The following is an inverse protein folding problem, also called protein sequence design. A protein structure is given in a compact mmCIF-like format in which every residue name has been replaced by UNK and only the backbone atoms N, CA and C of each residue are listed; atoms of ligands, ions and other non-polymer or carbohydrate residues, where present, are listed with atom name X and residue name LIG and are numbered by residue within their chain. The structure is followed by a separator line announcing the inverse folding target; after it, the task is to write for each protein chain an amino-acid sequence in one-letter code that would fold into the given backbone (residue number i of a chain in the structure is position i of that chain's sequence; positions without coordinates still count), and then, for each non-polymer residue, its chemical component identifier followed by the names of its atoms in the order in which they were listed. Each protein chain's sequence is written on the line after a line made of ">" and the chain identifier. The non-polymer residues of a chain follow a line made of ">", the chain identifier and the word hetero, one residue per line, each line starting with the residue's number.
data_IF_146349072596
#
_entry.id   IF_146349072596
#
_cell.length_a   1.000
_cell.length_b   1.000
_cell.length_c   1.000
_cell.angle_alpha   90.00
_cell.angle_beta   90.00
_cell.angle_gamma   90.00
#
_symmetry.space_group_name_H-M   'P 1'
#
loop_
_entity.id
_entity.type
_entity.pdbx_description
1 polymer ?
#
# COMPACT_ATOMS: atom_id res chain seq x y z
N UNK A 1 5.56 -2.04 35.80
CA UNK A 1 6.45 -3.03 34.57
C UNK A 1 5.53 -2.52 33.35
N UNK A 2 3.92 -2.48 33.46
CA UNK A 2 3.35 -1.86 31.93
C UNK A 2 3.46 -0.75 31.23
N UNK A 3 3.80 0.41 31.48
CA UNK A 3 4.31 1.86 31.47
C UNK A 3 6.26 1.79 30.77
N UNK A 4 6.94 0.82 31.65
CA UNK A 4 8.22 0.72 31.14
C UNK A 4 8.27 -0.20 29.43
N UNK A 5 7.67 -1.23 30.04
CA UNK A 5 7.40 -2.06 28.43
C UNK A 5 6.81 -1.25 27.52
N UNK A 6 5.88 -0.42 27.44
CA UNK A 6 5.45 0.48 26.79
C UNK A 6 6.79 1.28 25.88
N UNK A 7 7.18 2.47 26.98
CA UNK A 7 8.27 2.87 26.57
C UNK A 7 8.96 2.44 25.72
N UNK A 8 9.71 1.29 25.83
CA UNK A 8 10.30 0.76 25.52
C UNK A 8 10.17 0.03 24.31
N UNK A 9 8.87 -0.28 23.51
CA UNK A 9 7.99 -0.62 22.65
C UNK A 9 8.46 0.12 21.66
N UNK A 10 8.07 1.74 22.16
CA UNK A 10 7.95 2.83 21.68
C UNK A 10 9.28 3.15 20.61
N UNK A 11 10.13 3.13 21.91
CA UNK A 11 11.80 3.86 21.84
C UNK A 11 11.94 2.85 20.32
N UNK A 12 11.71 1.56 20.77
CA UNK A 12 12.06 0.82 19.79
C UNK A 12 11.93 1.20 18.18
N UNK A 13 10.84 1.37 18.26
CA UNK A 13 10.03 1.41 17.18
C UNK A 13 10.27 2.80 16.15
N UNK A 14 10.43 3.91 17.52
CA UNK A 14 11.11 5.19 17.09
C UNK A 14 12.19 5.14 16.39
N UNK A 15 13.16 4.23 17.12
CA UNK A 15 14.71 4.50 17.41
C UNK A 15 15.02 5.12 15.42
N UNK A 16 14.49 3.25 14.97
CA UNK A 16 15.17 3.61 13.12
C UNK A 16 14.86 5.19 12.28
N UNK A 17 13.74 5.86 12.89
CA UNK A 17 13.15 7.09 11.97
C UNK A 17 14.01 8.17 13.04
N UNK A 18 14.34 8.15 14.03
CA UNK A 18 15.27 9.04 15.16
C UNK A 18 16.74 8.95 14.30
N UNK A 19 17.13 7.57 14.25
CA UNK A 19 18.86 7.40 13.38
C UNK A 19 18.82 8.32 11.86
N UNK A 20 17.66 7.68 11.17
CA UNK A 20 17.70 8.57 9.85
C UNK A 20 17.42 10.04 9.45
N UNK A 21 16.72 10.56 10.84
CA UNK A 21 16.81 11.88 11.30
C UNK A 21 17.94 12.73 11.59
N UNK A 22 18.93 11.44 12.45
CA UNK A 22 19.82 12.64 12.82
C UNK A 22 21.10 12.09 11.78
N UNK A 23 21.03 11.44 11.07
CA UNK A 23 22.00 10.69 9.87
C UNK A 23 21.70 11.78 8.65
N UNK A 24 20.46 12.12 8.27
CA UNK A 24 19.78 13.26 7.46
C UNK A 24 21.39 14.54 7.75
N UNK A 25 21.38 14.87 9.20
CA UNK A 25 22.35 16.23 9.02
C UNK A 25 23.67 15.89 9.64
N UNK A 26 23.70 14.56 9.51
CA UNK A 26 25.11 14.43 9.63
C UNK A 26 26.48 14.57 8.56
N UNK A 27 27.31 15.04 8.63
CA UNK A 27 28.42 15.10 7.62
C UNK A 27 29.52 13.62 7.83
N UNK A 28 30.53 14.36 8.55
CA UNK A 28 30.99 12.79 8.93
C UNK A 28 30.66 12.09 9.81
N UNK A 29 30.76 11.01 9.96
CA UNK A 29 30.17 10.16 10.90
C UNK A 29 30.98 8.73 10.93
N UNK A 30 31.95 8.35 10.97
CA UNK A 30 32.95 7.17 11.55
C UNK A 30 32.80 6.57 12.37
N UNK A 31 32.83 5.49 12.74
CA UNK A 31 32.80 4.23 13.20
C UNK A 31 34.34 4.72 13.92
N UNK A 32 34.56 4.65 15.72
CA UNK A 32 33.69 3.81 16.77
C UNK A 32 32.82 5.35 17.11
N UNK A 33 32.79 6.33 16.45
CA UNK A 33 31.43 7.14 16.90
C UNK A 33 30.42 7.32 16.87
N UNK A 34 29.42 7.40 18.21
CA UNK A 34 28.27 7.14 18.77
C UNK A 34 27.17 8.45 18.03
N UNK A 35 27.93 9.59 17.51
CA UNK A 35 27.92 10.97 17.37
C UNK A 35 28.26 11.11 15.80
N UNK A 36 27.69 11.88 15.07
CA UNK A 36 28.58 13.12 13.86
C UNK A 36 29.51 13.47 14.44
N UNK A 37 30.50 13.55 13.85
CA UNK A 37 31.71 14.20 14.24
C UNK A 37 31.58 16.02 13.60
N UNK A 38 30.55 15.57 12.69
CA UNK A 38 30.09 17.39 11.84
C UNK A 38 28.45 17.59 11.71
N UNK A 39 28.06 18.64 11.97
CA UNK A 39 26.79 18.92 10.89
C UNK A 39 26.68 19.45 9.52
N UNK A 40 26.06 19.16 8.71
CA UNK A 40 25.68 19.43 7.01
C UNK A 40 24.08 19.46 6.91
N UNK A 41 23.72 20.66 6.30
CA UNK A 41 22.51 21.18 5.47
C UNK A 41 22.48 20.04 4.09
N UNK A 42 23.58 19.34 3.53
CA UNK A 42 23.71 18.95 2.55
C UNK A 42 22.58 18.05 1.72
N UNK A 43 21.68 17.47 2.71
CA UNK A 43 20.67 16.69 2.49
C UNK A 43 19.77 17.45 1.91
N UNK A 44 19.05 18.83 2.40
CA UNK A 44 18.47 19.15 2.43
C UNK A 44 18.53 20.40 1.26
N UNK A 45 20.01 20.84 0.93
CA UNK A 45 20.18 21.36 -0.29
C UNK A 45 20.28 20.56 -1.86
N UNK A 46 20.54 19.29 -1.24
CA UNK A 46 20.38 18.39 -2.65
C UNK A 46 18.73 18.46 -3.38
N UNK A 47 18.01 17.88 -2.26
CA UNK A 47 16.35 17.87 -2.46
C UNK A 47 15.89 19.20 -2.89
N UNK A 48 16.22 20.46 -2.20
CA UNK A 48 15.47 21.82 -3.03
C UNK A 48 16.55 21.65 -4.38
N UNK A 49 17.94 21.78 -4.62
CA UNK A 49 18.27 21.26 -5.68
C UNK A 49 17.80 20.53 -7.16
N UNK A 50 17.14 19.47 -6.85
CA UNK A 50 16.81 18.09 -7.31
C UNK A 50 14.85 18.36 -6.87
N UNK A 51 14.74 19.27 -7.12
CA UNK A 51 13.16 19.13 -7.22
C UNK A 51 12.06 18.89 -7.40
N UNK A 52 12.49 18.64 -9.08
CA UNK A 52 11.83 18.58 -9.87
C UNK A 52 12.07 17.27 -9.96
N UNK A 53 13.32 16.31 -10.43
CA UNK A 53 13.34 15.01 -10.03
C UNK A 53 13.03 13.90 -9.34
N UNK A 54 12.66 14.70 -8.20
CA UNK A 54 12.23 14.31 -6.86
C UNK A 54 11.11 13.96 -6.72
N UNK A 55 10.06 15.46 -7.51
CA UNK A 55 8.91 15.77 -7.21
C UNK A 55 7.79 14.59 -8.58
N UNK A 56 8.80 14.60 -9.45
CA UNK A 56 8.24 13.61 -10.82
C UNK A 56 8.01 12.53 -10.37
N UNK A 57 9.17 11.69 -9.47
CA UNK A 57 9.29 10.34 -8.99
C UNK A 57 8.63 10.26 -8.01
N UNK A 58 8.26 10.76 -7.30
CA UNK A 58 7.00 10.84 -6.17
C UNK A 58 5.60 10.98 -6.93
N UNK A 59 5.42 11.93 -7.54
CA UNK A 59 3.97 11.74 -8.08
C UNK A 59 3.44 10.77 -8.83
N UNK A 60 4.80 10.07 -10.30
CA UNK A 60 4.74 9.05 -10.87
C UNK A 60 4.49 7.89 -10.09
N UNK A 61 5.10 7.78 -8.90
CA UNK A 61 5.32 6.61 -7.85
C UNK A 61 4.10 6.23 -7.11
N UNK A 62 3.59 7.40 -6.83
CA UNK A 62 1.82 8.11 -6.17
C UNK A 62 0.85 7.15 -7.38
N UNK A 63 0.67 7.72 -8.11
CA UNK A 63 -0.15 7.77 -9.80
C UNK A 63 0.15 6.53 -9.61
N UNK A 64 0.93 5.72 -10.06
CA UNK A 64 0.82 3.97 -10.64
C UNK A 64 0.30 3.31 -9.45
N UNK A 65 1.07 3.63 -8.36
CA UNK A 65 0.37 3.03 -7.03
C UNK A 65 -1.28 2.74 -6.81
N UNK A 66 -1.58 4.23 -6.98
CA UNK A 66 -3.34 4.66 -6.87
C UNK A 66 -3.83 3.57 -8.03
N UNK A 67 -3.33 3.67 -9.59
CA UNK A 67 -3.90 3.04 -10.40
C UNK A 67 -3.68 1.35 -10.51
N UNK A 68 -2.65 0.93 -9.97
CA UNK A 68 -2.69 0.10 -8.86
C UNK A 68 -3.98 -0.61 -8.09
N UNK A 69 -4.03 -0.09 -7.51
CA UNK A 69 -5.65 -0.03 -6.23
C UNK A 69 -6.42 -0.11 -6.82
N UNK A 70 -6.92 0.77 -8.20
CA UNK A 70 -7.92 0.65 -8.85
C UNK A 70 -8.13 -0.21 -9.30
N UNK A 71 -6.78 -1.19 -10.25
CA UNK A 71 -7.10 -2.18 -11.16
C UNK A 71 -7.24 -3.56 -10.17
N UNK A 72 -6.54 -3.77 -8.49
CA UNK A 72 -6.56 -4.62 -8.45
C UNK A 72 -8.41 -5.09 -7.67
N UNK A 73 -8.81 -3.71 -6.97
CA UNK A 73 -10.03 -3.79 -6.59
C UNK A 73 -11.16 -4.14 -7.50
N UNK A 74 -10.65 -3.43 -9.11
CA UNK A 74 -11.84 -4.34 -9.99
C UNK A 74 -11.69 -5.81 -10.12
N UNK A 75 -10.76 -6.18 -10.28
CA UNK A 75 -10.41 -7.49 -10.48
C UNK A 75 -10.95 -8.25 -9.50
N UNK A 76 -10.76 -7.67 -8.16
CA UNK A 76 -10.95 -8.46 -6.68
C UNK A 76 -12.25 -8.58 -6.30
N UNK A 77 -12.90 -7.82 -7.37
CA UNK A 77 -14.36 -7.64 -6.50
C UNK A 77 -14.95 -8.51 -6.61
N UNK A 78 -15.40 -9.36 -7.91
CA UNK A 78 -16.20 -10.20 -8.01
C UNK A 78 -15.86 -11.52 -7.37
N UNK A 79 -14.51 -11.65 -7.19
CA UNK A 79 -13.72 -13.05 -6.75
C UNK A 79 -13.92 -13.15 -5.59
N UNK A 80 -13.45 -11.89 -4.94
CA UNK A 80 -13.88 -11.97 -3.39
C UNK A 80 -15.27 -12.10 -2.50
N UNK A 81 -16.02 -11.61 -3.63
CA UNK A 81 -17.95 -11.88 -2.80
C UNK A 81 -18.11 -13.31 -3.46
N UNK A 82 -17.52 -13.60 -4.44
CA UNK A 82 -17.76 -15.23 -4.86
C UNK A 82 -17.16 -16.27 -3.72
N UNK A 83 -16.18 -16.17 -3.36
CA UNK A 83 -15.42 -16.60 -2.18
C UNK A 83 -15.84 -16.62 -1.26
N UNK A 84 -16.85 -15.40 -0.56
CA UNK A 84 -16.97 -15.52 0.77
C UNK A 84 -18.18 -15.52 0.90
N UNK A 85 -19.22 -15.46 -0.13
CA UNK A 85 -21.03 -15.71 -0.55
C UNK A 85 -20.89 -17.34 -0.54
N UNK A 86 -20.31 -17.70 -1.42
CA UNK A 86 -20.89 -19.16 -2.19
C UNK A 86 -19.59 -20.65 -1.37
N UNK A 87 -20.05 -21.75 -1.32
CA UNK A 87 -19.70 -23.00 -1.16
C UNK A 87 -19.70 -23.52 -2.72
N UNK A 88 -18.38 -24.33 -2.77
CA UNK A 88 -18.62 -25.15 -4.11
C UNK A 88 -17.80 -25.44 -4.55
N UNK A 89 -17.43 -26.55 -5.31
CA UNK A 89 -16.36 -27.69 -5.24
C UNK A 89 -15.49 -27.25 -6.22
N UNK A 90 -14.26 -27.11 -5.60
CA UNK A 90 -13.04 -26.61 -6.11
C UNK A 90 -12.39 -24.97 -5.68
N UNK A 91 -13.45 -24.75 -4.31
CA UNK A 91 -13.55 -23.38 -3.86
C UNK A 91 -11.67 -23.36 -3.36
N UNK A 92 -11.49 -23.98 -2.70
CA UNK A 92 -9.98 -24.10 -2.10
C UNK A 92 -8.78 -23.93 -2.95
N UNK A 93 -9.10 -24.82 -3.94
CA UNK A 93 -7.86 -24.98 -5.14
C UNK A 93 -7.61 -23.44 -5.90
N UNK A 94 -9.36 -23.00 -6.49
CA UNK A 94 -9.10 -21.26 -6.58
C UNK A 94 -9.04 -20.33 -5.95
N UNK A 95 -8.73 -20.60 -4.62
CA UNK A 95 -8.54 -19.82 -3.51
C UNK A 95 -6.92 -19.30 -3.43
N UNK A 96 -6.27 -20.92 -3.49
CA UNK A 96 -4.97 -20.92 -3.63
C UNK A 96 -4.14 -20.93 -5.07
N UNK A 97 -4.52 -20.79 -5.85
CA UNK A 97 -4.51 -19.88 -7.40
C UNK A 97 -4.73 -18.37 -7.64
N UNK A 98 -5.68 -17.63 -6.42
CA UNK A 98 -5.66 -16.71 -6.85
C UNK A 98 -4.61 -16.14 -5.92
N UNK A 99 -4.37 -16.57 -4.72
CA UNK A 99 -3.17 -16.33 -3.87
C UNK A 99 -2.06 -16.67 -4.26
N UNK A 100 -1.72 -17.23 -5.44
CA UNK A 100 -0.56 -17.66 -5.96
C UNK A 100 0.36 -16.93 -6.24
N UNK A 101 0.15 -15.00 -6.40
CA UNK A 101 0.83 -14.75 -6.91
C UNK A 101 1.90 -13.78 -5.43
N UNK A 102 1.73 -14.72 -4.12
CA UNK A 102 2.21 -14.01 -2.87
C UNK A 102 3.12 -15.05 -2.55
N UNK A 103 3.20 -16.01 -3.22
CA UNK A 103 3.95 -17.10 -3.03
C UNK A 103 5.29 -16.96 -3.88
N UNK A 104 5.12 -16.26 -5.03
CA UNK A 104 5.96 -16.25 -6.20
C UNK A 104 7.03 -14.97 -5.96
N UNK A 105 8.48 -15.27 -5.56
CA UNK A 105 9.08 -14.01 -5.27
C UNK A 105 9.48 -12.53 -6.63
N UNK A 106 9.02 -11.58 -6.44
CA UNK A 106 8.77 -10.60 -7.30
C UNK A 106 9.67 -10.16 -8.81
N UNK A 107 11.07 -11.13 -8.68
CA UNK A 107 11.81 -11.01 -10.02
C UNK A 107 11.70 -11.96 -10.29
N UNK A 108 11.07 -13.55 -9.67
CA UNK A 108 10.51 -14.49 -10.33
C UNK A 108 9.33 -13.98 -11.49
N UNK A 109 8.32 -13.75 -11.40
CA UNK A 109 7.17 -12.94 -11.37
C UNK A 109 7.69 -11.82 -12.57
N UNK A 110 8.14 -11.10 -12.37
CA UNK A 110 9.06 -9.76 -13.18
C UNK A 110 9.17 -10.51 -14.43
N UNK A 111 10.47 -11.76 -14.48
CA UNK A 111 10.74 -12.25 -15.43
C UNK A 111 9.94 -12.66 -16.52
N UNK A 112 9.18 -13.68 -15.82
CA UNK A 112 7.82 -14.44 -16.22
C UNK A 112 7.31 -14.01 -16.89
N UNK A 113 6.93 -12.52 -16.55
CA UNK A 113 5.54 -11.60 -17.55
C UNK A 113 6.65 -10.99 -17.97
N UNK A 114 7.57 -10.20 -18.11
CA UNK A 114 8.11 -9.23 -18.99
C UNK A 114 8.07 -9.82 -20.40
N UNK A 115 8.34 -11.04 -20.92
CA UNK A 115 8.36 -10.73 -22.16
C UNK A 115 7.29 -10.91 -23.20
N UNK A 116 5.76 -11.69 -21.98
CA UNK A 116 4.31 -11.12 -22.21
C UNK A 116 4.23 -9.92 -22.26
N UNK A 117 4.71 -8.87 -21.08
CA UNK A 117 4.33 -7.42 -21.58
C UNK A 117 5.00 -6.20 -22.58
N UNK A 118 6.02 -7.31 -22.90
CA UNK A 118 7.09 -7.06 -24.49
C UNK A 118 6.11 -7.43 -25.68
N UNK A 119 5.37 -8.50 -25.57
CA UNK A 119 4.68 -8.90 -26.55
C UNK A 119 3.67 -8.21 -26.89
N UNK A 120 2.86 -7.81 -26.00
CA UNK A 120 1.65 -6.74 -26.10
C UNK A 120 2.30 -5.48 -26.11
N UNK A 121 3.18 -4.78 -25.85
CA UNK A 121 3.77 -3.64 -26.18
C UNK A 121 3.26 -3.30 -25.38
N UNK A 122 2.69 -3.25 -23.65
CA UNK A 122 3.00 -2.16 -22.79
C UNK A 122 4.10 -2.25 -21.34
N UNK A 123 5.15 -2.70 -22.34
CA UNK A 123 6.69 -2.61 -21.85
C UNK A 123 6.54 -0.77 -21.29
N UNK A 124 7.93 -0.26 -21.16
CA UNK A 124 7.94 1.02 -20.80
C UNK A 124 7.52 2.03 -20.70
N UNK A 125 6.30 1.33 -20.59
CA UNK A 125 4.75 2.58 -19.86
C UNK A 125 4.42 2.26 -18.83
N UNK A 126 3.54 3.68 -18.38
CA UNK A 126 2.92 3.83 -16.96
C UNK A 126 1.75 2.84 -16.62
N UNK A 127 1.04 2.49 -18.05
CA UNK A 127 0.07 0.87 -18.09
C UNK A 127 0.56 0.11 -17.75
N UNK A 128 1.79 -0.60 -18.32
CA UNK A 128 2.09 -1.82 -18.24
C UNK A 128 2.82 -1.83 -16.31
N UNK A 129 3.48 -1.22 -15.78
CA UNK A 129 4.10 -0.80 -14.78
C UNK A 129 2.78 -1.02 -13.81
N UNK A 130 1.73 -0.29 -13.95
CA UNK A 130 0.39 -0.06 -13.28
C UNK A 130 -0.27 -1.27 -13.41
N UNK A 131 -0.12 -1.98 -14.27
CA UNK A 131 -0.78 -3.56 -14.38
C UNK A 131 -0.01 -4.53 -13.79
N UNK A 132 1.39 -4.46 -13.83
CA UNK A 132 1.89 -5.55 -13.31
C UNK A 132 2.18 -5.39 -11.74
N UNK A 133 1.64 -4.32 -10.76
CA UNK A 133 1.63 -3.98 -9.51
C UNK A 133 0.45 -4.70 -9.25
N UNK A 134 -0.60 -4.41 -9.98
CA UNK A 134 -2.04 -4.61 -9.82
C UNK A 134 -1.77 -5.73 -9.69
N UNK A 135 -1.16 -6.80 -11.10
CA UNK A 135 -1.55 -8.31 -10.38
C UNK A 135 -0.32 -8.52 -9.25
N UNK A 136 0.82 -8.24 -9.12
CA UNK A 136 1.45 -8.73 -7.59
C UNK A 136 0.84 -8.53 -6.29
N UNK A 137 0.24 -7.31 -6.51
CA UNK A 137 -0.39 -6.84 -5.45
C UNK A 137 -2.27 -7.01 -5.13
N UNK A 138 -2.59 -8.03 -6.27
CA UNK A 138 -4.04 -8.15 -5.92
C UNK A 138 -4.58 -9.23 -5.02
N UNK A 139 -3.92 -10.12 -4.41
CA UNK A 139 -4.43 -10.89 -3.78
C UNK A 139 -4.31 -10.46 -2.23
N UNK A 140 -3.95 -9.08 -1.82
CA UNK A 140 -3.67 -8.05 -0.97
C UNK A 140 -5.41 -7.37 -0.57
N UNK A 141 -5.40 -7.16 -1.85
CA UNK A 141 -7.20 -6.50 -2.04
C UNK A 141 -8.32 -7.66 -2.02
N UNK A 142 -7.79 -8.68 -2.74
CA UNK A 142 -8.51 -10.17 -2.92
C UNK A 142 -9.04 -10.27 -1.59
N UNK A 143 -8.24 -10.36 -0.25
CA UNK A 143 -8.06 -11.38 1.24
C UNK A 143 -8.96 -9.87 1.74
N UNK A 144 -8.78 -8.49 1.82
CA UNK A 144 -9.34 -7.58 2.33
C UNK A 144 -10.90 -7.45 1.98
N UNK A 145 -10.73 -7.45 0.69
CA UNK A 145 -12.89 -7.53 0.04
C UNK A 145 -13.45 -8.80 0.35
N UNK A 146 -12.91 -10.32 0.70
CA UNK A 146 -13.47 -11.00 0.83
C UNK A 146 -14.13 -11.18 2.49
N UNK A 147 -12.97 -10.84 3.16
CA UNK A 147 -13.21 -10.65 4.82
C UNK A 147 -14.40 -9.40 5.05
N UNK A 148 -14.31 -8.74 4.00
CA UNK A 148 -15.42 -7.30 4.13
C UNK A 148 -16.58 -8.02 3.71
N UNK A 149 -16.44 -8.64 2.89
CA UNK A 149 -17.85 -9.26 2.34
C UNK A 149 -18.52 -10.62 3.39
N UNK A 150 -17.54 -11.53 3.92
CA UNK A 150 -17.64 -12.27 4.88
C UNK A 150 -18.66 -11.67 6.25
N UNK A 151 -18.03 -10.60 6.67
CA UNK A 151 -18.70 -9.51 7.77
C UNK A 151 -19.75 -8.97 7.87
N UNK A 152 -20.71 -9.02 6.52
CA UNK A 152 -21.99 -8.54 6.61
C UNK A 152 -22.71 -10.01 6.48
N UNK A 153 -23.76 -9.60 7.51
CA UNK A 153 -24.87 -10.72 7.47
C UNK A 153 -25.60 -10.67 6.41
N UNK A 154 -26.28 -11.75 5.72
CA UNK A 154 -26.99 -12.09 4.80
C UNK A 154 -28.38 -11.24 4.93
N UNK A 155 -28.88 -11.74 5.81
CA UNK A 155 -30.20 -10.60 6.37
C UNK A 155 -30.32 -9.47 5.51
N UNK A 156 -29.32 -8.74 5.83
CA UNK A 156 -29.21 -7.04 4.77
C UNK A 156 -29.25 -7.02 3.73
N UNK A 157 -28.39 -7.82 2.99
CA UNK A 157 -28.78 -8.35 1.55
C UNK A 157 -30.10 -8.60 1.20
N UNK A 158 -31.45 -9.60 1.79
CA UNK A 158 -32.39 -10.32 1.82
C UNK A 158 -33.20 -9.15 2.24
N UNK A 159 -33.12 -8.79 2.92
CA UNK A 159 -34.25 -6.90 3.36
C UNK A 159 -33.96 -6.15 2.48
N UNK A 160 -32.71 -5.90 2.06
CA UNK A 160 -32.82 -4.58 0.93
C UNK A 160 -33.17 -5.33 -0.23
N UNK A 161 -33.72 -6.30 -1.19
CA UNK A 161 -34.21 -7.22 -2.04
C UNK A 161 -35.79 -7.13 -1.43
N UNK A 162 -36.15 -7.43 -0.79
CA UNK A 162 -37.41 -7.23 -0.11
C UNK A 162 -38.03 -5.87 -0.15
N UNK A 163 -37.09 -5.17 0.57
CA UNK A 163 -37.63 -3.31 -0.34
C UNK A 163 -37.17 -3.39 -2.08
N UNK A 164 -37.24 -3.59 -2.63
CA UNK A 164 -37.11 -3.72 -4.06
C UNK A 164 -36.41 -3.47 -4.58
N UNK A 165 -34.80 -3.07 -3.54
CA UNK A 165 -33.54 -2.67 -4.22
C UNK A 165 -32.78 -3.65 -4.83
N UNK A 166 -31.90 -3.69 -6.19
CA UNK A 166 -31.36 -4.41 -6.86
C UNK A 166 -29.88 -3.68 -7.66
N UNK A 167 -28.98 -5.10 -7.74
CA UNK A 167 -27.52 -4.57 -7.98
C UNK A 167 -26.92 -3.40 -7.67
N UNK A 168 -26.49 -2.10 -8.13
CA UNK A 168 -25.99 -1.21 -7.55
C UNK A 168 -26.41 -0.57 -6.64
N UNK A 169 -28.06 -0.87 -6.31
CA UNK A 169 -28.43 0.17 -5.08
C UNK A 169 -28.19 -0.86 -3.58
N UNK A 170 -27.91 -2.53 -4.03
CA UNK A 170 -27.44 -3.12 -3.06
C UNK A 170 -26.34 -2.87 -2.92
N UNK A 171 -25.91 -2.71 -3.34
CA UNK A 171 -24.26 -2.32 -3.84
C UNK A 171 -23.81 -0.81 -2.87
N UNK A 172 -24.68 0.45 -3.18
CA UNK A 172 -24.18 1.55 -2.42
C UNK A 172 -24.90 1.68 -1.69
N UNK A 173 -26.00 1.41 -0.90
CA UNK A 173 -26.65 1.25 0.16
C UNK A 173 -25.92 -0.02 1.51
N UNK A 174 -26.38 -1.31 1.02
CA UNK A 174 -26.15 -1.76 1.85
C UNK A 174 -24.56 -2.60 1.71
N UNK A 175 -23.29 -2.78 0.45
CA UNK A 175 -22.00 -3.43 0.86
C UNK A 175 -20.83 -1.96 1.16
N UNK A 176 -21.02 -1.09 0.21
CA UNK A 176 -19.96 0.08 0.42
C UNK A 176 -20.40 0.31 1.51
N UNK A 177 -21.09 0.93 1.99
CA UNK A 177 -20.63 1.54 3.55
C UNK A 177 -20.53 0.49 5.15
N UNK A 178 -20.50 -0.57 4.56
CA UNK A 178 -19.99 -1.47 5.77
C UNK A 178 -18.88 -2.30 5.10
N UNK A 179 -18.26 -2.44 3.82
CA UNK A 179 -17.46 -2.56 3.13
C UNK A 179 -15.71 -1.80 3.14
N UNK A 180 -16.55 -0.28 3.23
CA UNK A 180 -15.24 0.27 3.69
C UNK A 180 -14.16 0.51 4.21
N UNK A 181 -13.96 0.19 5.49
CA UNK A 181 -12.93 -0.66 6.37
C UNK A 181 -11.98 -1.32 5.67
N UNK A 182 -12.85 -2.44 5.28
CA UNK A 182 -12.07 -3.69 4.56
C UNK A 182 -11.17 -3.08 2.86
N UNK A 183 -12.26 -2.29 2.38
CA UNK A 183 -11.74 -1.36 1.00
C UNK A 183 -10.29 -0.90 1.14
N UNK A 184 -10.79 0.04 2.57
CA UNK A 184 -9.29 0.91 2.46
C UNK A 184 -8.30 0.54 3.19
N UNK A 185 -8.30 -1.09 4.20
CA UNK A 185 -7.20 -1.63 4.47
C UNK A 185 -6.80 -2.14 3.37
N UNK A 186 -7.42 -2.66 2.49
CA UNK A 186 -6.84 -3.63 1.28
C UNK A 186 -6.05 -2.18 0.45
N UNK A 187 -6.76 -1.34 0.13
CA UNK A 187 -6.07 -0.58 -0.52
C UNK A 187 -4.81 0.62 -0.33
N UNK A 188 -4.57 0.49 1.36
CA UNK A 188 -3.59 1.15 1.74
C UNK A 188 -2.43 0.01 1.86
N UNK A 189 -2.69 -1.46 1.60
CA UNK A 189 -1.92 -2.72 1.17
C UNK A 189 -1.35 -2.53 0.39
N UNK A 190 -1.86 -2.41 -0.79
CA UNK A 190 -1.73 -2.18 -2.27
C UNK A 190 -1.20 -1.44 -2.33
N UNK A 191 -1.64 0.00 -2.36
CA UNK A 191 -0.85 0.89 -2.11
C UNK A 191 0.47 0.98 -1.76
N UNK A 192 0.86 0.69 -0.27
CA UNK A 192 2.43 0.43 0.34
C UNK A 192 2.92 -0.56 -0.95
N UNK A 193 2.75 -1.55 -1.01
CA UNK A 193 3.35 -2.47 -1.98
C UNK A 193 3.69 -1.68 -3.00
N UNK A 194 3.18 -1.52 -3.85
CA UNK A 194 3.49 -1.31 -5.64
C UNK A 194 4.21 0.04 -4.99
N UNK A 195 3.96 0.67 -3.84
CA UNK A 195 4.78 2.25 -4.19
C UNK A 195 6.22 2.28 -3.63
N UNK A 196 6.57 0.79 -2.97
CA UNK A 196 7.81 0.35 -2.45
C UNK A 196 8.37 -0.76 -3.27
N UNK A 197 7.63 -1.28 -4.74
CA UNK A 197 8.24 -1.88 -5.12
C UNK A 197 9.51 -1.04 -6.09
N UNK A 198 10.54 -1.85 -6.43
CA UNK A 198 11.59 -1.20 -7.61
C UNK A 198 11.67 -2.34 -8.38
N UNK A 199 12.07 -3.57 -7.80
CA UNK A 199 12.25 -4.44 -9.00
C UNK A 199 11.40 -4.09 -10.86
N UNK A 200 9.94 -4.90 -10.46
CA UNK A 200 9.14 -4.63 -11.17
C UNK A 200 8.78 -3.43 -11.84
N UNK A 201 8.65 -2.30 -11.31
CA UNK A 201 8.89 -1.01 -11.74
C UNK A 201 10.40 -0.27 -12.88
N UNK A 202 11.40 -0.96 -12.14
CA UNK A 202 12.34 -0.95 -12.68
C UNK A 202 12.36 -2.09 -14.52
N UNK A 203 12.48 -3.69 -14.30
CA UNK A 203 12.12 -4.33 -15.07
C UNK A 203 11.39 -3.75 -16.51
N UNK A 204 9.86 -3.48 -15.49
CA UNK A 204 8.82 -3.41 -16.72
C UNK A 204 8.31 -1.71 -17.29
N UNK A 205 9.01 -1.01 -16.68
CA UNK A 205 8.75 0.33 -16.90
C UNK A 205 10.17 0.94 -17.89
N UNK A 206 11.47 -0.34 -17.74
CA UNK A 206 12.59 0.10 -18.72
C UNK A 206 13.23 1.53 -18.28
N UNK A 207 13.17 2.09 -17.19
CA UNK A 207 13.64 3.38 -16.95
C UNK A 207 13.11 4.41 -17.09
N UNK A 208 12.07 4.24 -18.17
CA UNK A 208 11.20 5.10 -18.76
C UNK A 208 10.17 5.69 -18.18
N UNK A 209 9.95 5.30 -17.54
CA UNK A 209 8.76 4.95 -16.45
C UNK A 209 9.12 5.82 -14.62
N UNK A 210 9.53 6.47 -14.19
CA UNK A 210 10.10 7.30 -13.07
C UNK A 210 9.20 6.70 -11.53
N UNK A 211 9.88 6.49 -10.68
CA UNK A 211 9.97 5.73 -9.62
C UNK A 211 10.57 6.02 -8.95
N UNK A 212 10.23 6.62 -7.61
CA UNK A 212 11.00 7.28 -5.86
C UNK A 212 11.91 5.87 -5.38
N UNK A 213 11.38 4.73 -6.15
CA UNK A 213 12.32 3.49 -5.18
C UNK A 213 13.45 3.49 -6.24
N UNK A 214 13.40 3.78 -7.81
CA UNK A 214 14.18 3.52 -8.56
C UNK A 214 15.23 5.24 -8.31
N UNK A 215 14.40 6.55 -7.91
CA UNK A 215 15.67 7.34 -7.43
C UNK A 215 16.38 7.13 -6.45
N UNK A 216 15.78 6.70 -5.39
CA UNK A 216 16.32 6.05 -3.99
C UNK A 216 17.53 5.32 -3.99
N UNK A 217 17.31 4.37 -4.38
CA UNK A 217 18.03 2.82 -4.77
C UNK A 217 19.63 2.99 -4.99
N UNK A 218 19.93 3.94 -6.47
CA UNK A 218 21.25 4.14 -6.83
C UNK A 218 21.61 4.94 -5.55
N UNK A 219 20.74 6.00 -5.29
CA UNK A 219 21.81 6.73 -4.03
C UNK A 219 22.54 6.27 -2.81
N UNK A 220 21.42 5.25 -1.92
CA UNK A 220 21.73 4.01 -1.47
C UNK A 220 23.15 3.63 -1.54
N UNK A 221 23.15 3.44 -2.89
CA UNK A 221 23.90 2.46 -3.45
C UNK A 221 25.19 3.21 -3.66
N UNK A 222 25.25 4.44 -3.52
CA UNK A 222 26.66 5.01 -3.62
C UNK A 222 27.01 5.53 -2.70
N UNK A 223 26.50 4.74 -1.34
CA UNK A 223 26.48 5.31 0.11
C UNK A 223 27.03 6.67 0.43
N UNK A 224 25.73 7.88 -0.22
CA UNK A 224 25.41 8.61 0.41
C UNK A 224 24.63 8.74 1.24
N UNK A 225 24.90 8.67 2.67
CA UNK A 225 23.85 8.28 3.63
C UNK A 225 23.37 9.55 4.25
N UNK A 226 23.93 10.35 4.07
CA UNK A 226 22.98 11.73 4.40
C UNK A 226 21.54 11.77 3.72
N UNK A 227 22.20 12.10 2.41
CA UNK A 227 21.05 12.21 1.58
C UNK A 227 19.88 11.11 1.26
N UNK A 228 20.33 9.78 1.31
CA UNK A 228 19.68 8.36 1.48
C UNK A 228 18.56 8.67 2.58
N UNK A 229 19.07 9.00 3.85
CA UNK A 229 18.85 9.35 4.99
C UNK A 229 17.03 9.89 4.52
N UNK A 230 17.64 11.13 4.26
CA UNK A 230 16.80 12.54 3.99
C UNK A 230 15.36 11.74 2.75
N UNK A 231 15.73 11.20 1.68
CA UNK A 231 15.27 10.29 0.70
C UNK A 231 14.19 9.53 1.33
N UNK A 232 14.88 8.53 2.13
CA UNK A 232 14.37 7.46 2.69
C UNK A 232 13.08 8.23 4.08
N UNK A 233 13.19 9.13 4.67
CA UNK A 233 12.19 9.86 5.32
C UNK A 233 10.78 10.26 4.43
N UNK A 234 11.18 10.89 3.10
CA UNK A 234 10.31 11.21 2.52
C UNK A 234 9.45 10.00 1.83
N UNK A 235 10.88 9.30 1.49
CA UNK A 235 9.61 8.03 1.28
C UNK A 235 8.61 6.95 2.58
N UNK A 236 9.28 7.47 3.34
CA UNK A 236 7.99 6.65 4.67
C UNK A 236 6.91 7.74 4.79
N UNK A 237 7.05 9.50 4.41
CA UNK A 237 5.80 10.39 4.54
C UNK A 237 4.67 10.06 3.52
N UNK A 238 4.95 9.51 2.39
CA UNK A 238 3.93 9.57 1.73
C UNK A 238 3.10 8.43 1.88
N UNK A 239 3.38 7.51 2.21
CA UNK A 239 2.41 6.25 3.11
C UNK A 239 1.79 6.47 3.98
N UNK A 240 2.49 7.14 4.89
CA UNK A 240 1.44 7.55 6.40
C UNK A 240 0.64 8.97 6.12
N UNK A 241 1.02 9.35 4.91
CA UNK A 241 -0.17 10.76 4.92
C UNK A 241 -1.39 10.21 4.13
N UNK A 242 -1.17 9.14 3.12
CA UNK A 242 -1.89 8.38 2.53
C UNK A 242 -2.81 7.91 3.76
N UNK A 243 -2.35 7.05 4.57
CA UNK A 243 -3.44 6.06 5.44
C UNK A 243 -3.97 7.38 6.08
N UNK A 244 -2.84 8.10 6.84
CA UNK A 244 -4.23 9.78 7.64
C UNK A 244 -4.85 9.74 6.96
N UNK A 245 -4.75 10.45 5.43
CA UNK A 245 -5.98 10.66 4.86
C UNK A 245 -7.03 9.69 4.47
N UNK A 246 -7.05 8.93 3.89
CA UNK A 246 -7.66 7.43 4.46
C UNK A 246 -8.45 7.44 5.87
N UNK A 247 -7.89 7.54 6.68
CA UNK A 247 -8.14 7.48 8.10
C UNK A 247 -9.04 8.69 8.55
N UNK A 248 -9.00 9.60 8.04
CA UNK A 248 -9.74 10.65 8.06
C UNK A 248 -10.95 11.02 7.46
N UNK A 249 -10.98 10.16 5.94
CA UNK A 249 -12.07 10.23 5.06
C UNK A 249 -12.52 9.14 6.00
N UNK A 250 -12.80 8.20 6.46
CA UNK A 250 -13.45 7.51 7.37
C UNK A 250 -13.48 7.85 8.41
N UNK A 251 -13.50 8.18 8.99
CA UNK A 251 -13.87 8.86 10.05
C UNK A 251 -14.70 10.22 10.23
N UNK A 252 -14.82 10.88 9.12
CA UNK A 252 -16.04 12.13 8.38
C UNK A 252 -17.02 11.14 8.13
N UNK A 253 -16.62 9.75 7.38
CA UNK A 253 -18.34 9.67 6.88
C UNK A 253 -18.58 8.82 7.42
N UNK A 254 -18.37 8.11 8.93
CA UNK A 254 -19.13 7.21 9.50
C UNK A 254 -19.83 8.62 10.78
N UNK A 255 -19.05 9.62 10.80
CA UNK A 255 -19.40 10.88 12.23
C UNK A 255 -20.54 11.63 11.08
N UNK A 256 -20.62 11.67 9.80
CA UNK A 256 -22.09 12.19 9.21
C UNK A 256 -23.26 11.44 9.29
N UNK A 257 -22.64 9.78 9.26
CA UNK A 257 -24.15 8.83 9.40
C UNK A 257 -24.34 8.46 10.33
N UNK A 258 -24.04 9.17 11.56
CA UNK A 258 -24.57 8.91 13.21
C UNK A 258 -24.06 7.67 13.67
N UNK A 259 -22.64 7.01 12.87
CA UNK A 259 -22.63 5.32 13.07
C UNK A 259 -21.21 5.71 14.12
N UNK A 260 -21.20 5.67 15.58
CA UNK A 260 -20.63 5.99 16.42
C UNK A 260 -18.92 4.86 15.96
N UNK A 261 -17.88 4.82 15.85
CA UNK A 261 -16.78 4.06 15.32
C UNK A 261 -16.29 3.28 16.78
N UNK A 262 -17.02 3.31 18.12
CA UNK A 262 -16.80 2.48 19.50
C UNK A 262 -17.92 1.12 19.53
N UNK A 263 -18.89 1.22 18.69
CA UNK A 263 -19.21 -0.25 19.19
C UNK A 263 -19.15 -1.11 17.90
N UNK A 264 -18.88 -0.70 16.94
CA UNK A 264 -18.19 -1.90 15.92
C UNK A 264 -16.75 -2.44 16.27
N UNK A 265 -15.39 -1.75 16.81
CA UNK A 265 -14.51 -2.14 17.35
C UNK A 265 -14.56 -3.28 19.11
N UNK A 266 -16.01 -2.42 19.87
CA UNK A 266 -16.19 -2.93 21.18
C UNK A 266 -16.76 -4.52 20.91
N UNK A 267 -17.42 -4.24 20.40
CA UNK A 267 -18.27 -6.01 19.67
C UNK A 267 -17.77 -7.23 19.79
N UNK A 268 -16.25 -6.91 19.42
CA UNK A 268 -15.65 -8.34 18.93
C UNK A 268 -14.61 -8.61 20.44
N UNK A 269 -15.07 -7.63 21.54
CA UNK A 269 -13.81 -8.20 22.72
C UNK A 269 -14.45 -8.82 23.65
N UNK A 270 -15.85 -9.20 23.68
CA UNK A 270 -17.16 -9.98 24.65
C UNK A 270 -17.54 -10.85 23.86
N UNK A 271 -17.06 -12.10 23.30
CA UNK A 271 -17.43 -13.43 23.32
C UNK A 271 -16.59 -14.22 23.56
#
# INVERSE_FOLDING_TARGET
>A
MKHISRVMFIAFFLFPLLYLGIRMFAGIWSYPALLPESWTGRALAYILANRGPVLRSLGSSTAYSLTAVLISLFFSYAPARVLARRNFAGKSLVQTLLLAPLLVPAVVYALGLFPLMLRLGISDRFGGVALILALSAFPYMLRALQTGFASIPREYEISAYMLGARGIRIFSSVYLPQMLPALLSGATVVFLAAFSEYFLVFLIGGGLVPSYSGYLVPLIRASDWSISSALILIFLLVPLMLYALMERLLSRYYRRRGMGMGEQLGGQVRS
#
